data_IF_153930808596
#
_entry.id   IF_153930808596
#
_cell.length_a   1.000
_cell.length_b   1.000
_cell.length_c   1.000
_cell.angle_alpha   90.00
_cell.angle_beta   90.00
_cell.angle_gamma   90.00
#
_symmetry.space_group_name_H-M   'P 1'
#
loop_
_entity.id
_entity.type
_entity.pdbx_description
1 polymer ?
#
# COMPACT_ATOMS: atom_id res chain seq x y z
N UNK A 1 15.08 7.34 9.95
CA UNK A 1 14.40 6.57 11.40
C UNK A 1 15.36 7.05 12.82
N UNK A 2 16.72 7.48 12.40
CA UNK A 2 17.37 7.92 13.48
C UNK A 2 16.59 8.85 14.24
N UNK A 3 16.35 9.84 13.34
CA UNK A 3 15.42 11.40 13.78
C UNK A 3 14.37 10.96 14.55
N UNK A 4 13.76 9.81 14.51
CA UNK A 4 12.31 9.51 15.85
C UNK A 4 12.38 8.48 16.21
N UNK A 5 13.68 8.25 16.21
CA UNK A 5 14.53 6.64 17.28
C UNK A 5 13.64 5.43 16.93
N UNK A 6 13.73 4.66 15.74
CA UNK A 6 13.07 4.27 15.02
C UNK A 6 14.07 2.82 15.24
N UNK A 7 13.94 1.98 15.77
CA UNK A 7 15.04 0.73 16.06
C UNK A 7 14.33 -0.26 15.31
N UNK A 8 13.16 -0.40 14.43
CA UNK A 8 13.53 -1.49 13.44
C UNK A 8 13.87 -1.41 11.73
N UNK A 9 14.65 -2.69 11.33
CA UNK A 9 15.43 -2.14 10.32
C UNK A 9 14.69 -1.47 9.14
N UNK A 10 15.40 -0.29 8.31
CA UNK A 10 14.57 0.09 6.90
C UNK A 10 14.63 -1.42 6.22
N UNK A 11 13.61 -0.88 5.74
CA UNK A 11 13.25 -1.51 4.35
C UNK A 11 12.73 -1.21 3.07
N UNK A 12 12.88 -1.48 1.54
CA UNK A 12 12.42 -1.29 0.34
C UNK A 12 11.73 -2.46 -0.22
N UNK A 13 10.30 -1.54 -1.10
CA UNK A 13 9.59 -2.85 -1.63
C UNK A 13 10.08 -2.69 -3.16
N UNK A 14 10.85 -3.09 -4.07
CA UNK A 14 11.03 -3.62 -5.40
C UNK A 14 9.74 -3.82 -6.09
N UNK A 15 9.46 -3.07 -6.86
CA UNK A 15 8.32 -2.96 -8.14
C UNK A 15 8.32 -3.51 -9.27
N UNK A 16 8.51 -4.49 -9.86
CA UNK A 16 9.07 -4.58 -11.62
C UNK A 16 7.86 -4.74 -12.04
N UNK A 17 7.44 -3.78 -12.87
CA UNK A 17 6.35 -3.52 -13.45
C UNK A 17 6.41 -3.95 -15.15
N UNK A 18 5.53 -4.90 -15.51
CA UNK A 18 5.33 -5.54 -16.91
C UNK A 18 3.91 -4.86 -17.34
N UNK A 19 3.05 -3.67 -17.26
CA UNK A 19 1.99 -3.51 -17.28
C UNK A 19 0.61 -4.71 -17.23
N UNK A 20 0.02 -4.54 -17.98
CA UNK A 20 -1.16 -5.28 -18.02
C UNK A 20 -0.78 -7.16 -17.84
N UNK A 21 0.40 -7.55 -17.91
CA UNK A 21 0.99 -8.80 -17.71
C UNK A 21 1.27 -8.87 -16.17
N UNK A 22 0.88 -8.04 -15.08
CA UNK A 22 1.33 -7.81 -13.87
C UNK A 22 2.95 -7.58 -13.28
N UNK A 23 2.88 -7.67 -11.88
CA UNK A 23 3.87 -6.88 -11.60
C UNK A 23 4.61 -7.73 -10.29
N UNK A 24 6.05 -8.29 -10.64
CA UNK A 24 6.87 -8.55 -9.73
C UNK A 24 6.91 -7.80 -8.29
N UNK A 25 7.01 -8.17 -7.35
CA UNK A 25 6.86 -7.19 -5.94
C UNK A 25 7.78 -8.07 -5.09
N UNK A 26 9.29 -7.24 -4.68
CA UNK A 26 9.60 -8.13 -3.60
C UNK A 26 9.89 -7.38 -2.43
N UNK A 27 10.00 -7.49 -1.35
CA UNK A 27 11.02 -6.83 -0.20
C UNK A 27 12.81 -7.02 0.24
N UNK A 28 13.11 -6.15 -0.08
CA UNK A 28 14.54 -5.90 -0.13
C UNK A 28 15.13 -4.82 1.42
N UNK A 29 16.11 -5.31 2.01
CA UNK A 29 17.04 -5.16 3.20
C UNK A 29 18.13 -4.76 3.33
N UNK A 30 18.97 -5.18 2.21
CA UNK A 30 20.14 -4.65 1.72
C UNK A 30 20.59 -4.78 0.14
N UNK A 31 21.35 -4.09 -0.12
CA UNK A 31 21.61 -4.11 -1.54
C UNK A 31 21.97 -5.29 -1.96
N UNK A 32 22.35 -6.33 -1.20
CA UNK A 32 22.84 -7.64 -1.43
C UNK A 32 21.28 -8.48 -2.01
N UNK A 33 20.65 -7.84 -1.15
CA UNK A 33 19.14 -9.08 -1.72
C UNK A 33 18.94 -9.11 -3.10
N UNK A 34 19.17 -7.93 -3.70
CA UNK A 34 18.87 -7.37 -5.50
C UNK A 34 20.30 -7.92 -6.15
N UNK A 35 21.29 -8.24 -5.31
CA UNK A 35 22.34 -9.00 -6.14
C UNK A 35 22.43 -10.59 -6.37
N UNK A 36 22.08 -11.17 -5.42
CA UNK A 36 21.82 -12.54 -4.93
C UNK A 36 20.51 -13.09 -5.70
N UNK A 37 20.05 -12.79 -6.07
CA UNK A 37 18.48 -12.94 -6.76
C UNK A 37 18.70 -14.48 -6.79
N UNK A 38 17.67 -15.28 -6.18
CA UNK A 38 17.65 -16.98 -6.58
C UNK A 38 16.91 -17.22 -7.98
N UNK A 39 16.80 -17.91 -8.12
CA UNK A 39 15.90 -18.69 -9.87
C UNK A 39 14.42 -18.19 -9.70
N UNK A 40 14.02 -18.61 -8.68
CA UNK A 40 12.66 -18.08 -8.37
C UNK A 40 12.27 -16.53 -8.04
N UNK A 41 13.21 -15.71 -7.90
CA UNK A 41 13.19 -14.03 -7.29
C UNK A 41 13.28 -13.60 -8.70
N UNK A 42 14.45 -14.27 -9.87
CA UNK A 42 14.49 -13.67 -10.51
C UNK A 42 13.74 -14.48 -11.55
N UNK A 43 12.58 -15.30 -11.79
CA UNK A 43 11.72 -15.79 -12.64
C UNK A 43 10.46 -14.70 -12.18
N UNK A 44 9.98 -14.16 -10.71
CA UNK A 44 9.28 -13.26 -10.20
C UNK A 44 9.60 -11.74 -10.51
N UNK A 45 10.58 -11.37 -11.17
CA UNK A 45 11.54 -10.07 -11.45
C UNK A 45 11.41 -9.88 -12.68
N UNK A 46 11.81 -10.95 -13.71
CA UNK A 46 12.08 -10.58 -15.05
C UNK A 46 10.68 -10.80 -15.85
N UNK A 47 10.26 -11.35 -15.57
CA UNK A 47 9.22 -11.37 -16.83
C UNK A 47 7.84 -11.54 -16.22
N UNK A 48 7.21 -10.36 -16.92
CA UNK A 48 5.63 -10.54 -16.07
C UNK A 48 4.72 -12.12 -17.08
N UNK A 49 3.52 -12.12 -16.38
CA UNK A 49 2.34 -12.79 -17.85
C UNK A 49 3.03 -12.90 -18.67
N UNK A 50 2.97 -14.02 -19.21
CA UNK A 50 3.49 -14.92 -20.85
C UNK A 50 5.07 -14.41 -21.40
N UNK A 51 5.82 -13.98 -20.55
CA UNK A 51 6.79 -13.84 -21.20
C UNK A 51 7.52 -12.43 -21.55
N UNK A 52 6.92 -11.39 -21.08
CA UNK A 52 6.56 -10.09 -21.28
C UNK A 52 8.00 -9.64 -20.73
N UNK A 53 8.62 -8.53 -21.45
CA UNK A 53 9.90 -7.68 -19.99
C UNK A 53 9.12 -6.91 -19.70
N UNK A 54 9.93 -6.55 -18.22
CA UNK A 54 9.40 -5.54 -17.20
C UNK A 54 9.94 -4.39 -18.53
N UNK A 55 9.71 -3.12 -17.92
CA UNK A 55 9.52 -2.08 -18.58
C UNK A 55 9.81 -1.04 -17.76
N UNK A 56 9.49 -0.98 -15.92
CA UNK A 56 9.62 -0.32 -15.12
C UNK A 56 9.95 -0.66 -14.15
N UNK A 57 10.73 -0.22 -13.35
CA UNK A 57 11.27 -0.60 -11.91
C UNK A 57 11.17 0.71 -10.88
N UNK A 58 9.97 0.36 -9.71
CA UNK A 58 9.76 1.28 -8.82
C UNK A 58 10.35 0.42 -7.71
N UNK A 59 11.23 1.76 -6.89
CA UNK A 59 11.81 1.21 -5.59
C UNK A 59 11.21 2.63 -4.52
N UNK A 60 10.36 1.79 -3.42
CA UNK A 60 9.14 2.12 -2.76
C UNK A 60 9.89 2.23 -1.28
N UNK A 61 10.36 3.44 -0.21
CA UNK A 61 10.47 3.20 1.41
C UNK A 61 8.79 2.02 1.67
N UNK A 62 9.28 1.23 2.42
CA UNK A 62 8.58 -0.21 3.11
C UNK A 62 8.15 1.09 4.56
N UNK A 63 6.72 0.51 4.44
CA UNK A 63 6.24 1.35 5.84
C UNK A 63 5.59 0.42 6.44
N UNK A 64 5.93 -0.13 8.09
CA UNK A 64 5.49 -1.22 8.45
C UNK A 64 4.16 -0.97 9.24
N UNK A 65 3.32 -2.38 9.17
CA UNK A 65 2.01 -2.24 10.25
C UNK A 65 2.60 -2.69 11.40
N UNK A 66 2.02 -2.01 12.41
CA UNK A 66 2.17 -2.84 13.78
C UNK A 66 0.91 -2.64 14.43
N UNK A 67 -0.41 -2.50 13.84
CA UNK A 67 -2.01 -2.80 13.90
C UNK A 67 -1.90 -4.85 14.15
N UNK A 68 -2.79 -4.84 14.87
CA UNK A 68 -2.97 -6.25 15.26
C UNK A 68 -4.65 -6.58 15.41
N UNK A 69 -4.95 -7.32 14.92
CA UNK A 69 -6.66 -8.15 14.93
C UNK A 69 -6.52 -9.71 15.72
N UNK A 70 -6.37 -9.71 16.66
CA UNK A 70 -6.57 -11.30 17.61
C UNK A 70 -4.93 -12.12 17.37
N UNK A 71 -3.96 -11.32 17.35
CA UNK A 71 -2.54 -11.51 17.39
C UNK A 71 -2.10 -11.52 16.27
N UNK A 72 -2.61 -11.45 15.16
CA UNK A 72 -2.68 -11.32 13.79
C UNK A 72 -2.50 -9.95 13.08
N UNK A 73 -1.39 -9.77 12.19
CA UNK A 73 -1.31 -8.41 11.61
C UNK A 73 -1.90 -7.85 10.80
N UNK A 74 -2.49 -6.72 10.70
CA UNK A 74 -3.78 -6.16 10.23
C UNK A 74 -2.86 -4.76 9.41
N UNK A 75 -3.81 -4.74 8.14
CA UNK A 75 -3.96 -3.48 7.51
C UNK A 75 -4.62 -2.64 6.95
N UNK A 76 -4.90 -1.32 7.76
CA UNK A 76 -6.53 -0.92 6.80
C UNK A 76 -6.70 -0.48 5.41
N UNK A 77 -8.27 -0.74 5.17
CA UNK A 77 -7.93 -0.47 3.61
C UNK A 77 -9.60 0.30 3.80
N UNK A 78 -9.42 1.21 3.03
CA UNK A 78 -10.37 2.88 3.09
C UNK A 78 -11.40 2.68 1.93
N UNK A 79 -12.50 3.03 2.04
CA UNK A 79 -13.37 2.88 0.82
C UNK A 79 -13.64 4.17 0.61
N UNK A 80 -13.97 5.02 -0.63
CA UNK A 80 -14.35 5.94 -1.11
C UNK A 80 -15.47 5.86 -2.33
N UNK A 81 -16.31 6.60 -2.33
CA UNK A 81 -17.48 6.58 -3.34
C UNK A 81 -17.56 8.40 -3.32
N UNK A 82 -16.80 8.75 -4.75
CA UNK A 82 -16.69 10.20 -5.00
C UNK A 82 -15.63 10.93 -4.27
N UNK A 83 -15.65 11.78 -3.50
CA UNK A 83 -15.09 12.75 -2.54
C UNK A 83 -14.80 12.06 -0.97
N UNK A 84 -16.35 11.63 -1.05
CA UNK A 84 -16.43 10.83 0.42
C UNK A 84 -15.91 9.06 1.16
N UNK A 85 -15.92 9.40 2.18
CA UNK A 85 -15.10 8.03 2.86
C UNK A 85 -16.18 7.59 3.46
N UNK A 86 -16.29 6.00 2.66
CA UNK A 86 -17.88 5.47 2.75
C UNK A 86 -17.80 4.24 3.73
N UNK A 87 -16.72 3.54 3.82
CA UNK A 87 -16.32 2.28 4.75
C UNK A 87 -14.55 1.63 4.83
N UNK A 88 -14.82 0.69 4.91
CA UNK A 88 -13.38 0.02 4.91
C UNK A 88 -13.34 -1.62 5.76
N UNK A 89 -12.47 -2.34 5.74
CA UNK A 89 -11.88 -3.46 6.63
C UNK A 89 -10.64 -3.58 6.80
N UNK A 90 -9.95 -4.21 7.81
CA UNK A 90 -9.18 -4.52 7.76
C UNK A 90 -8.73 -5.89 6.98
N UNK A 91 -7.21 -5.68 6.36
CA UNK A 91 -6.49 -7.06 6.01
C UNK A 91 -6.02 -7.12 6.95
N UNK A 92 -6.19 -8.69 7.19
CA UNK A 92 -5.65 -9.29 8.69
C UNK A 92 -4.67 -10.67 7.63
N UNK A 93 -3.61 -11.05 8.38
CA UNK A 93 -2.48 -12.24 8.20
C UNK A 93 -2.51 -12.26 9.15
N UNK A 94 -2.70 -14.27 9.49
CA UNK A 94 -1.70 -14.80 10.53
C UNK A 94 -0.53 -15.39 10.28
N UNK A 95 0.05 -15.54 9.22
CA UNK A 95 1.46 -15.89 8.77
C UNK A 95 2.43 -14.92 8.03
N UNK A 96 2.46 -13.93 8.32
CA UNK A 96 2.94 -12.21 7.82
C UNK A 96 3.27 -11.79 8.81
N UNK A 97 4.60 -11.07 8.11
CA UNK A 97 5.53 -10.06 9.58
C UNK A 97 4.30 -8.88 9.01
N UNK A 98 5.07 -7.93 10.27
CA UNK A 98 4.58 -6.44 9.65
C UNK A 98 5.26 -5.73 8.90
N UNK A 99 6.61 -5.91 8.38
CA UNK A 99 7.30 -5.84 7.08
C UNK A 99 7.24 -6.49 5.74
N UNK A 100 6.10 -6.90 5.73
CA UNK A 100 5.97 -8.08 4.31
C UNK A 100 3.95 -7.67 3.75
N UNK A 101 4.45 -8.34 2.73
CA UNK A 101 2.62 -8.09 1.94
C UNK A 101 2.02 -8.63 2.41
N UNK A 102 0.64 -8.41 2.81
CA UNK A 102 -0.44 -8.73 3.50
C UNK A 102 -1.13 -9.08 2.79
N UNK A 103 -1.30 -8.74 1.13
CA UNK A 103 -2.01 -9.34 0.41
C UNK A 103 -1.34 -10.43 -0.49
N UNK A 104 -1.47 -11.52 -0.02
CA UNK A 104 -0.99 -12.89 -0.07
C UNK A 104 -2.22 -13.76 0.31
N UNK A 105 -1.89 -14.89 -0.41
CA UNK A 105 -2.54 -16.27 0.27
C UNK A 105 -2.83 -16.08 1.52
N UNK A 106 -4.23 -16.37 1.84
CA UNK A 106 -4.32 -16.57 3.64
C UNK A 106 -4.34 -15.26 4.14
N UNK A 107 -4.40 -14.90 3.53
CA UNK A 107 -5.01 -13.10 3.91
C UNK A 107 -6.59 -13.23 3.84
N UNK A 108 -7.41 -12.68 5.53
CA UNK A 108 -8.63 -12.70 5.37
C UNK A 108 -9.32 -11.51 5.52
N UNK A 109 -10.72 -11.02 5.86
CA UNK A 109 -10.88 -9.49 5.83
C UNK A 109 -11.69 -9.23 7.40
N UNK A 110 -11.53 -8.18 8.17
CA UNK A 110 -12.00 -8.06 9.11
C UNK A 110 -13.06 -6.47 8.83
N UNK A 111 -14.62 -6.67 9.33
CA UNK A 111 -14.80 -5.01 8.81
C UNK A 111 -13.95 -3.93 9.90
N UNK A 112 -13.89 -3.17 9.15
CA UNK A 112 -13.63 -2.05 10.48
C UNK A 112 -15.14 -1.53 10.57
N UNK A 113 -15.20 -1.88 11.40
CA UNK A 113 -16.42 -1.72 12.07
C UNK A 113 -16.77 -0.23 12.61
N UNK A 114 -16.93 1.46 11.76
CA UNK A 114 -17.26 2.39 12.68
C UNK A 114 -18.14 2.47 13.43
N UNK A 115 -17.54 1.91 14.87
CA UNK A 115 -18.80 2.53 15.76
C UNK A 115 -19.06 3.63 16.33
N UNK A 116 -18.51 4.57 15.34
CA UNK A 116 -18.75 6.61 15.23
C UNK A 116 -18.52 6.85 13.86
N UNK A 117 -19.14 7.77 13.62
CA UNK A 117 -18.67 8.41 12.53
C UNK A 117 -16.72 9.06 12.01
N UNK A 118 -16.58 8.26 10.70
CA UNK A 118 -15.59 8.18 10.35
C UNK A 118 -14.94 9.65 9.59
N UNK A 119 -15.93 10.78 9.84
CA UNK A 119 -16.03 11.88 9.02
C UNK A 119 -15.57 12.91 9.38
N UNK A 120 -15.56 12.91 11.03
CA UNK A 120 -15.40 14.01 11.99
C UNK A 120 -14.57 13.27 13.36
N UNK A 121 -13.67 13.94 13.94
CA UNK A 121 -13.01 13.90 14.65
C UNK A 121 -13.57 14.15 15.94
N UNK A 122 -13.25 13.63 17.14
CA UNK A 122 -13.32 14.24 18.80
C UNK A 122 -12.44 15.03 19.07
N UNK A 123 -12.46 16.36 19.23
CA UNK A 123 -11.76 17.16 19.30
C UNK A 123 -11.56 17.43 21.11
N UNK A 124 -12.51 16.89 21.68
CA UNK A 124 -12.11 15.88 23.25
C UNK A 124 -11.55 14.92 23.94
N UNK A 125 -11.38 14.62 23.23
CA UNK A 125 -11.17 12.67 23.18
C UNK A 125 -9.37 12.64 22.85
N UNK A 126 -9.28 11.60 23.36
CA UNK A 126 -7.65 11.60 22.99
C UNK A 126 -7.37 11.51 21.41
N UNK A 127 -6.27 11.89 21.18
CA UNK A 127 -6.16 11.64 19.37
C UNK A 127 -5.88 10.49 18.69
N UNK A 128 -5.38 9.75 20.00
CA UNK A 128 -5.64 8.51 19.36
C UNK A 128 -6.78 7.16 20.15
N UNK A 129 -7.96 8.01 20.15
CA UNK A 129 -9.37 7.70 20.43
C UNK A 129 -9.64 7.32 19.06
N UNK A 130 -10.60 5.92 18.80
CA UNK A 130 -11.06 5.34 17.80
C UNK A 130 -11.18 6.26 16.55
N UNK A 131 -12.38 7.05 17.17
CA UNK A 131 -12.56 8.22 15.90
C UNK A 131 -11.92 9.01 15.01
N UNK A 132 -10.70 9.57 16.00
CA UNK A 132 -9.71 10.28 15.66
C UNK A 132 -8.86 9.70 14.88
N UNK A 133 -8.04 8.36 15.27
CA UNK A 133 -7.37 7.44 14.70
C UNK A 133 -7.99 7.00 12.94
N UNK A 134 -9.86 6.97 12.81
CA UNK A 134 -10.57 6.62 12.09
C UNK A 134 -9.96 7.81 10.74
N UNK A 135 -10.59 8.90 11.82
CA UNK A 135 -10.52 10.33 10.96
C UNK A 135 -9.47 10.06 10.26
N UNK A 136 -8.51 9.96 10.52
CA UNK A 136 -6.92 10.13 10.34
C UNK A 136 -6.60 9.48 9.64
N UNK A 137 -7.17 8.24 9.11
CA UNK A 137 -7.00 7.30 7.70
C UNK A 137 -7.76 8.01 6.56
N UNK A 138 -9.02 8.34 7.37
CA UNK A 138 -9.77 9.13 6.12
C UNK A 138 -9.16 10.06 5.55
N UNK A 139 -8.28 11.31 6.44
CA UNK A 139 -7.57 12.55 5.59
C UNK A 139 -6.53 11.62 4.89
N UNK A 140 -5.86 11.00 5.00
CA UNK A 140 -4.97 9.92 4.36
C UNK A 140 -5.13 9.60 3.51
N UNK A 141 -6.24 8.79 3.10
CA UNK A 141 -7.31 8.28 1.91
C UNK A 141 -7.49 9.04 0.99
N UNK A 142 -7.92 10.12 1.15
CA UNK A 142 -8.59 11.16 0.27
C UNK A 142 -7.37 12.16 0.05
N UNK A 143 -6.48 12.09 0.77
CA UNK A 143 -5.29 12.55 -0.38
C UNK A 143 -4.39 11.83 -0.84
N UNK A 144 -4.69 10.29 -0.94
CA UNK A 144 -4.23 9.39 -1.91
C UNK A 144 -5.08 9.48 -3.51
N UNK A 145 -6.51 9.71 -2.79
CA UNK A 145 -7.70 10.01 -4.06
C UNK A 145 -7.24 11.04 -4.62
N UNK A 146 -6.94 12.31 -4.00
CA UNK A 146 -6.71 13.50 -4.51
C UNK A 146 -5.32 13.21 -5.42
N UNK A 147 -4.61 12.73 -5.10
CA UNK A 147 -3.03 12.60 -6.09
C UNK A 147 -3.39 11.31 -7.01
N UNK A 148 -4.33 10.21 -7.01
CA UNK A 148 -4.88 9.50 -8.42
C UNK A 148 -5.49 10.31 -8.80
N UNK A 149 -6.23 11.15 -9.01
CA UNK A 149 -7.17 11.98 -9.76
C UNK A 149 -6.39 13.05 -10.49
N UNK A 150 -5.39 13.47 -9.95
CA UNK A 150 -4.26 14.45 -10.67
C UNK A 150 -3.50 13.79 -12.13
N UNK A 151 -3.29 12.28 -11.46
CA UNK A 151 -2.53 11.57 -12.26
C UNK A 151 -2.71 10.81 -13.60
N UNK A 152 -4.43 10.95 -13.16
CA UNK A 152 -5.54 10.36 -14.17
C UNK A 152 -5.79 11.35 -15.12
N UNK A 153 -6.27 12.68 -14.36
CA UNK A 153 -6.48 13.86 -15.20
C UNK A 153 -5.35 14.56 -16.12
N UNK A 154 -4.00 14.13 -15.99
CA UNK A 154 -2.89 14.66 -16.27
C UNK A 154 -2.52 13.63 -17.55
N UNK A 155 -2.96 12.33 -17.40
CA UNK A 155 -2.94 10.89 -18.27
C UNK A 155 -3.76 11.52 -19.41
N UNK A 156 -4.99 11.64 -19.09
CA UNK A 156 -5.95 11.78 -20.01
C UNK A 156 -5.78 12.93 -20.87
N UNK A 157 -5.40 14.58 -20.43
CA UNK A 157 -4.59 15.12 -21.26
C UNK A 157 -3.40 15.23 -22.05
N UNK A 158 -2.74 14.00 -22.02
CA UNK A 158 -1.48 13.63 -22.70
C UNK A 158 -2.02 13.10 -23.79
N UNK A 159 -2.81 11.60 -23.61
CA UNK A 159 -3.41 11.16 -24.50
C UNK A 159 -4.31 11.98 -25.85
N UNK A 160 -4.96 12.66 -25.05
CA UNK A 160 -5.87 13.99 -26.21
C UNK A 160 -5.07 14.85 -27.10
N UNK A 161 -3.76 14.86 -26.54
CA UNK A 161 -3.09 16.00 -26.63
C UNK A 161 -2.44 14.92 -28.75
N UNK A 162 -1.88 13.46 -28.14
CA UNK A 162 -1.07 13.04 -28.78
C UNK A 162 -2.20 12.11 -29.58
N UNK A 163 -3.04 12.08 -29.82
CA UNK A 163 -4.19 11.86 -30.55
C UNK A 163 -4.58 12.79 -31.84
N UNK A 164 -4.21 14.19 -31.47
CA UNK A 164 -4.25 15.57 -31.74
C UNK A 164 -3.13 15.88 -32.64
N UNK A 165 -2.13 15.21 -32.70
CA UNK A 165 -1.04 15.64 -33.55
C UNK A 165 -0.55 14.73 -34.54
#
# INVERSE_FOLDING_TARGET
>A
YDEYGIDQPPFVIVKADAGTYGMGIMTVKSADDVRELNRRQRNKMAVGKEGMAVSEVLIQEGVYTFESINEAVAEPVVYMLDNFVVGGFYRVHTGRGADENLNSPGMHFVPLAFDDTCVMPDRSANPDASPNRFYAYGVIARLAMLAASIELDETRHEMEEAVAA
#
